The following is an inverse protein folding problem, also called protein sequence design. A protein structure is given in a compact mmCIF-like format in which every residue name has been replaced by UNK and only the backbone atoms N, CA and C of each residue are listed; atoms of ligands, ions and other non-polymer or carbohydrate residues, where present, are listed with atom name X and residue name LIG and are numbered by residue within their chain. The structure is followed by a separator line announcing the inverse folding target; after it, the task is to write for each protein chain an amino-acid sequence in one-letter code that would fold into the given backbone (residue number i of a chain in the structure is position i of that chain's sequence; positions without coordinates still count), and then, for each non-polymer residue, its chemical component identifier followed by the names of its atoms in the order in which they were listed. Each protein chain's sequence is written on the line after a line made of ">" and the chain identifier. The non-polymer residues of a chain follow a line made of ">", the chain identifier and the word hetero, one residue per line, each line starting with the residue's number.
data_IF_779242733859
#
_entry.id   IF_779242733859
#
_cell.length_a   1.000
_cell.length_b   1.000
_cell.length_c   1.000
_cell.angle_alpha   90.00
_cell.angle_beta   90.00
_cell.angle_gamma   90.00
#
_symmetry.space_group_name_H-M   'P 1'
#
loop_
_entity.id
_entity.type
_entity.pdbx_description
1 polymer ?
#
# COMPACT_ATOMS: atom_id res chain seq x y z
N UNK A 1 -19.46 0.34 41.47
CA UNK A 1 -18.51 -0.89 41.07
C UNK A 1 -18.09 -1.41 39.97
N UNK A 2 -17.35 -1.32 39.22
CA UNK A 2 -16.69 -1.62 37.90
C UNK A 2 -16.95 -3.01 37.45
N UNK A 3 -18.30 -2.87 36.59
CA UNK A 3 -18.55 -4.14 36.02
C UNK A 3 -17.79 -4.74 35.21
N UNK A 4 -18.23 -5.98 34.88
CA UNK A 4 -17.31 -7.06 33.82
C UNK A 4 -17.13 -6.71 32.49
N UNK A 5 -18.70 -5.79 32.12
CA UNK A 5 -18.58 -5.39 30.63
C UNK A 5 -17.94 -4.19 30.51
N UNK A 6 -17.39 -3.33 31.62
CA UNK A 6 -17.26 -1.60 31.67
C UNK A 6 -15.17 -2.20 31.62
N UNK A 7 -14.83 -3.69 32.28
CA UNK A 7 -13.57 -4.13 31.99
C UNK A 7 -13.30 -4.38 30.34
N UNK A 8 -14.22 -4.91 29.86
CA UNK A 8 -14.46 -5.51 28.17
C UNK A 8 -14.45 -4.43 27.27
N UNK A 9 -14.70 -3.28 27.42
CA UNK A 9 -15.06 -2.21 27.14
C UNK A 9 -13.70 -1.68 26.69
N UNK A 10 -13.17 -1.40 28.32
CA UNK A 10 -11.56 -0.79 28.43
C UNK A 10 -10.61 -1.64 27.69
N UNK A 11 -10.65 -2.64 27.46
CA UNK A 11 -9.85 -3.80 26.98
C UNK A 11 -9.87 -3.70 25.41
N UNK A 12 -11.08 -3.41 24.91
CA UNK A 12 -11.16 -3.13 23.47
C UNK A 12 -10.82 -1.90 23.28
N UNK A 13 -11.34 -0.94 23.99
CA UNK A 13 -10.57 0.51 23.30
C UNK A 13 -8.95 0.52 23.64
N UNK A 14 -8.20 -0.18 24.57
CA UNK A 14 -6.68 -0.30 24.95
C UNK A 14 -6.51 -1.18 23.72
N UNK A 15 -7.16 -2.18 23.29
CA UNK A 15 -6.61 -3.26 21.88
C UNK A 15 -6.52 -2.43 20.60
N UNK A 16 -7.52 -1.29 20.63
CA UNK A 16 -7.99 -0.35 19.06
C UNK A 16 -6.93 0.22 19.19
N UNK A 17 -6.62 1.57 20.29
CA UNK A 17 -5.90 2.46 20.57
C UNK A 17 -4.34 2.14 20.07
N UNK A 18 -4.02 0.98 20.16
CA UNK A 18 -3.07 -0.02 20.17
C UNK A 18 -2.80 -0.21 18.86
N UNK A 19 -3.65 -0.87 18.25
CA UNK A 19 -3.86 -0.58 16.61
C UNK A 19 -3.85 -2.47 16.41
N UNK A 20 -3.64 -3.05 18.34
CA UNK A 20 -3.56 -4.78 17.77
C UNK A 20 -4.79 -5.11 17.34
N UNK A 21 -6.18 -4.92 17.73
CA UNK A 21 -7.19 -5.13 17.80
C UNK A 21 -7.60 -5.12 16.18
N UNK A 22 -6.86 -3.86 15.28
CA UNK A 22 -7.40 -3.57 14.04
C UNK A 22 -6.25 -4.41 12.99
N UNK A 23 -5.02 -4.82 13.98
CA UNK A 23 -4.04 -6.32 13.22
C UNK A 23 -4.89 -7.38 13.14
N UNK A 24 -5.66 -7.70 14.37
CA UNK A 24 -6.03 -9.23 14.78
C UNK A 24 -7.10 -9.57 13.65
N UNK A 25 -8.49 -7.88 13.52
CA UNK A 25 -9.59 -7.87 12.39
C UNK A 25 -8.90 -7.98 11.09
N UNK A 26 -8.11 -7.67 10.89
CA UNK A 26 -7.23 -7.66 9.60
C UNK A 26 -6.57 -9.41 9.16
N UNK A 27 -5.62 -9.58 10.23
CA UNK A 27 -5.91 -11.15 9.60
C UNK A 27 -6.41 -12.21 9.87
N UNK A 28 -7.70 -12.08 10.75
CA UNK A 28 -8.93 -12.56 10.10
C UNK A 28 -9.51 -12.49 9.14
N UNK A 29 -9.63 -11.22 8.54
CA UNK A 29 -10.29 -11.49 7.03
C UNK A 29 -9.52 -12.15 6.41
N UNK A 30 -7.81 -11.69 6.33
CA UNK A 30 -6.99 -12.22 4.93
C UNK A 30 -7.08 -13.88 5.64
N UNK A 31 -7.32 -14.12 6.86
CA UNK A 31 -7.58 -15.75 6.43
C UNK A 31 -8.93 -16.59 6.34
N UNK A 32 -9.79 -15.42 6.54
CA UNK A 32 -11.07 -15.92 5.68
C UNK A 32 -11.81 -15.63 4.41
N UNK A 33 -10.58 -14.74 3.78
CA UNK A 33 -10.02 -14.13 2.40
C UNK A 33 -9.54 -15.77 1.62
N UNK A 34 -8.30 -16.21 2.54
CA UNK A 34 -7.45 -17.34 1.72
C UNK A 34 -8.25 -18.80 1.91
N UNK A 35 -9.45 -19.00 3.18
CA UNK A 35 -10.34 -20.46 3.25
C UNK A 35 -11.25 -20.23 2.44
N UNK A 36 -12.20 -18.59 2.14
CA UNK A 36 -12.86 -18.87 0.92
C UNK A 36 -12.28 -19.00 -0.77
N UNK A 37 -11.22 -18.58 -0.96
CA UNK A 37 -10.45 -18.54 -2.12
C UNK A 37 -9.80 -19.52 -2.36
N UNK A 38 -9.32 -20.38 -1.27
CA UNK A 38 -8.59 -21.68 -1.28
C UNK A 38 -9.34 -22.98 -1.97
N UNK A 39 -11.17 -22.45 -1.12
CA UNK A 39 -12.28 -23.46 -2.00
C UNK A 39 -12.43 -23.69 -3.06
N UNK A 40 -11.87 -22.62 -3.72
CA UNK A 40 -12.04 -22.05 -5.38
C UNK A 40 -11.10 -21.77 -6.16
N UNK A 41 -10.59 -22.86 -6.18
CA UNK A 41 -9.12 -22.75 -7.42
C UNK A 41 -9.70 -22.57 -8.54
N UNK A 42 -10.68 -22.16 -9.62
CA UNK A 42 -11.81 -22.15 -10.51
C UNK A 42 -11.67 -20.41 -10.42
N UNK A 43 -11.96 -20.06 -9.01
CA UNK A 43 -12.18 -18.85 -9.17
C UNK A 43 -10.40 -17.65 -8.88
N UNK A 44 -9.53 -18.42 -8.80
CA UNK A 44 -7.94 -18.02 -8.97
C UNK A 44 -7.74 -17.87 -10.40
N UNK A 45 -8.03 -18.81 -11.32
CA UNK A 45 -7.83 -18.21 -12.55
C UNK A 45 -8.81 -17.13 -12.87
N UNK A 46 -9.74 -16.17 -12.18
CA UNK A 46 -10.50 -15.20 -12.83
C UNK A 46 -9.47 -13.73 -12.03
N UNK A 47 -9.18 -13.78 -11.48
CA UNK A 47 -7.86 -12.69 -11.03
C UNK A 47 -7.56 -12.31 -12.33
N UNK A 48 -7.75 -11.41 -12.72
CA UNK A 48 -6.74 -10.87 -14.03
C UNK A 48 -5.10 -10.60 -13.24
N UNK A 49 -4.46 -11.52 -14.26
CA UNK A 49 -2.88 -11.61 -13.94
C UNK A 49 -2.26 -10.23 -13.83
N UNK A 50 -1.81 -9.94 -12.54
CA UNK A 50 -1.70 -8.91 -11.74
C UNK A 50 -0.43 -8.16 -13.09
N UNK A 51 -0.99 -7.20 -14.00
CA UNK A 51 -0.26 -7.10 -15.29
C UNK A 51 0.84 -6.08 -14.64
N UNK A 52 2.18 -6.30 -14.98
CA UNK A 52 3.87 -5.48 -14.45
C UNK A 52 3.34 -4.12 -14.12
N UNK A 53 2.51 -3.26 -14.27
CA UNK A 53 2.11 -2.14 -13.90
C UNK A 53 1.13 -2.11 -12.51
N UNK A 54 0.39 -3.35 -12.66
CA UNK A 54 -0.28 -3.48 -11.50
C UNK A 54 1.00 -3.80 -10.07
N UNK A 55 1.91 -4.34 -10.72
CA UNK A 55 2.52 -5.03 -9.36
C UNK A 55 3.11 -3.36 -9.04
N UNK A 56 3.79 -2.96 -9.89
CA UNK A 56 4.35 -1.39 -9.56
C UNK A 56 3.68 -0.30 -8.83
N UNK A 57 2.64 -0.62 -9.29
CA UNK A 57 1.24 0.43 -8.93
C UNK A 57 1.21 0.21 -7.24
N UNK A 58 1.25 -1.33 -6.87
CA UNK A 58 0.98 -2.29 -5.86
C UNK A 58 1.95 -1.27 -4.81
N UNK A 59 3.72 -1.75 -5.17
CA UNK A 59 4.34 -1.65 -4.72
C UNK A 59 4.45 -0.30 -4.18
N UNK A 60 4.50 0.72 -5.07
CA UNK A 60 4.44 2.37 -4.66
C UNK A 60 3.10 2.62 -3.62
N UNK A 61 1.85 1.90 -3.75
CA UNK A 61 1.24 1.64 -2.55
C UNK A 61 1.41 1.50 -1.40
N UNK A 62 2.29 0.31 -1.26
CA UNK A 62 2.76 -0.87 -0.08
C UNK A 62 3.56 0.13 0.48
N UNK A 63 4.69 0.57 -0.26
CA UNK A 63 5.77 1.61 0.49
C UNK A 63 4.88 2.96 1.02
N UNK A 64 4.26 4.03 0.79
CA UNK A 64 2.92 4.41 1.00
C UNK A 64 2.74 4.28 2.37
N UNK A 65 2.03 2.95 2.30
CA UNK A 65 1.40 2.65 3.40
C UNK A 65 2.10 1.92 4.93
N UNK A 66 3.23 1.73 4.24
CA UNK A 66 4.54 1.09 5.48
C UNK A 66 4.99 2.44 6.31
N UNK A 67 5.66 3.63 5.06
CA UNK A 67 5.76 4.71 5.50
C UNK A 67 4.83 5.17 6.87
N UNK A 68 3.56 6.05 6.31
CA UNK A 68 2.54 6.30 7.13
C UNK A 68 1.93 5.31 8.23
N UNK A 69 2.87 4.43 9.00
CA UNK A 69 2.66 3.11 9.80
C UNK A 69 0.70 2.50 9.34
N UNK A 70 0.23 2.65 8.11
CA UNK A 70 -1.20 1.79 8.03
C UNK A 70 -0.97 0.33 7.77
N UNK A 71 -0.14 -0.46 8.66
CA UNK A 71 -0.29 -1.75 9.15
C UNK A 71 -1.09 -2.37 9.19
N UNK A 72 -2.30 -2.58 9.08
CA UNK A 72 -3.43 -2.76 9.49
C UNK A 72 -4.08 -3.26 7.64
N UNK A 73 -4.08 -1.88 7.16
CA UNK A 73 -4.03 -1.93 5.82
C UNK A 73 -3.62 -2.48 5.08
N UNK A 74 -1.88 -2.74 5.16
CA UNK A 74 -0.89 -3.25 4.64
C UNK A 74 -1.38 -5.22 4.56
N UNK A 75 -1.54 -5.49 5.82
CA UNK A 75 -1.53 -7.31 5.99
C UNK A 75 -2.88 -7.68 5.09
N UNK A 76 -4.26 -6.52 5.06
CA UNK A 76 -5.16 -6.79 4.06
C UNK A 76 -5.24 -6.65 2.50
N UNK A 77 -4.14 -5.76 2.17
CA UNK A 77 -4.33 -5.38 0.64
C UNK A 77 -2.86 -6.08 0.34
N UNK A 78 -2.15 -6.67 0.64
CA UNK A 78 -1.28 -7.54 -0.39
C UNK A 78 -1.97 -9.32 -0.62
N UNK A 79 -2.98 -9.70 0.14
CA UNK A 79 -3.24 -10.85 0.03
C UNK A 79 -4.63 -10.63 -0.93
N UNK A 80 -5.20 -9.42 -0.54
CA UNK A 80 -6.36 -9.34 -1.65
C UNK A 80 -5.40 -8.20 -3.11
N UNK A 81 -4.32 -7.63 -3.42
CA UNK A 81 -4.40 -7.25 -4.41
C UNK A 81 -2.96 -8.53 -5.28
N UNK A 82 -2.70 -9.96 -4.74
CA UNK A 82 -2.20 -10.57 -5.45
C UNK A 82 -0.59 -9.95 -5.19
N UNK A 83 -0.01 -9.19 -4.35
CA UNK A 83 1.12 -8.82 -4.10
C UNK A 83 2.13 -9.79 -3.36
N UNK A 84 2.79 -10.19 -4.23
CA UNK A 84 4.08 -10.84 -3.39
C UNK A 84 4.43 -10.35 -2.18
N UNK A 85 4.29 -11.11 -0.68
CA UNK A 85 4.81 -10.48 0.38
C UNK A 85 6.13 -10.38 0.39
N UNK A 86 6.93 -11.29 -0.54
CA UNK A 86 8.41 -10.54 -0.47
C UNK A 86 8.70 -9.60 -1.62
N UNK A 87 8.93 -8.36 -1.54
CA UNK A 87 9.25 -7.74 -2.11
C UNK A 87 9.86 -7.63 -3.72
N UNK A 88 8.71 -7.73 -5.20
CA UNK A 88 9.48 -8.37 -6.25
C UNK A 88 10.53 -7.28 -6.84
N UNK A 89 10.30 -6.10 -6.18
CA UNK A 89 11.77 -4.89 -7.26
C UNK A 89 12.20 -4.04 -5.49
N UNK A 90 13.34 -4.07 -5.94
CA UNK A 90 13.90 -2.72 -4.77
C UNK A 90 13.66 -1.48 -5.53
N UNK A 91 13.77 -0.55 -4.22
CA UNK A 91 13.54 0.54 -4.39
C UNK A 91 14.28 1.63 -5.57
N UNK A 92 15.45 1.34 -5.98
CA UNK A 92 16.37 1.91 -7.07
C UNK A 92 15.55 1.11 -8.42
N UNK A 93 15.21 0.38 -8.59
CA UNK A 93 14.37 -0.51 -9.75
C UNK A 93 13.32 0.70 -9.97
N UNK A 94 12.45 0.84 -8.90
CA UNK A 94 10.96 1.45 -9.58
C UNK A 94 11.29 3.27 -9.60
N UNK A 95 12.53 3.76 -8.86
CA UNK A 95 12.87 4.83 -8.89
C UNK A 95 13.44 4.99 -10.47
N UNK A 96 14.28 4.36 -11.17
CA UNK A 96 14.76 4.59 -12.24
C UNK A 96 13.44 3.92 -13.40
N UNK A 97 12.78 2.67 -13.30
CA UNK A 97 11.74 2.89 -14.34
C UNK A 97 10.25 3.56 -14.07
N UNK A 98 10.69 4.65 -13.25
CA UNK A 98 9.13 5.86 -13.16
C UNK A 98 10.20 7.18 -13.78
N UNK A 99 11.66 7.27 -13.63
CA UNK A 99 12.25 8.33 -13.80
C UNK A 99 12.03 9.22 -12.82
N UNK A 100 12.16 9.06 -11.66
CA UNK A 100 12.14 9.69 -10.37
C UNK A 100 13.43 9.90 -9.79
N UNK A 101 13.93 11.39 -10.11
CA UNK A 101 15.14 11.57 -9.34
C UNK A 101 15.05 11.91 -7.88
N UNK A 102 16.09 10.89 -7.75
CA UNK A 102 16.53 10.54 -5.87
C UNK A 102 17.39 11.39 -5.59
N UNK A 103 17.05 12.31 -4.52
CA UNK A 103 18.09 13.00 -4.07
C UNK A 103 18.07 12.64 -2.36
N UNK A 104 19.14 13.16 -1.70
CA UNK A 104 19.46 12.89 -0.02
C UNK A 104 18.24 13.13 0.69
N UNK A 105 16.94 13.88 0.11
CA UNK A 105 15.69 14.06 0.97
C UNK A 105 14.97 13.36 0.34
N UNK A 106 14.42 13.21 -0.74
CA UNK A 106 13.44 12.28 -1.46
C UNK A 106 13.82 10.74 -1.17
N UNK A 107 14.71 10.39 -1.12
CA UNK A 107 15.23 9.14 -0.43
C UNK A 107 14.81 8.38 0.59
N UNK A 108 14.43 9.69 1.24
CA UNK A 108 13.84 9.08 3.07
C UNK A 108 11.95 9.36 2.79
N UNK A 109 11.45 9.95 1.84
CA UNK A 109 10.23 9.75 1.17
C UNK A 109 9.71 8.34 0.61
N UNK A 110 8.30 8.53 0.42
CA UNK A 110 7.88 6.90 -0.50
C UNK A 110 7.79 7.66 -2.13
N UNK A 111 8.37 6.68 -3.30
CA UNK A 111 8.42 7.34 -4.39
C UNK A 111 7.18 8.15 -4.95
N UNK A 112 5.59 8.02 -4.28
CA UNK A 112 4.55 8.32 -4.72
C UNK A 112 5.09 9.78 -4.21
N UNK A 113 5.17 10.50 -3.40
CA UNK A 113 5.66 11.94 -2.92
C UNK A 113 6.31 13.03 -4.04
N UNK A 114 7.11 12.25 -4.36
CA UNK A 114 8.15 12.84 -5.30
C UNK A 114 7.31 12.71 -6.90
N UNK A 115 6.41 11.20 -7.14
CA UNK A 115 6.01 11.37 -8.29
C UNK A 115 4.34 12.49 -8.69
N UNK A 116 3.66 12.91 -7.16
CA UNK A 116 3.09 13.86 -7.18
C UNK A 116 3.71 15.01 -7.28
N UNK A 117 4.48 15.40 -6.91
CA UNK A 117 5.63 16.52 -6.98
C UNK A 117 5.54 16.63 -8.21
N UNK A 118 6.29 15.95 -8.97
CA UNK A 118 6.62 16.16 -10.37
C UNK A 118 5.88 16.62 -11.16
N UNK A 119 4.92 15.92 -11.11
CA UNK A 119 2.91 16.06 -12.04
C UNK A 119 2.21 17.77 -11.26
N UNK A 120 2.59 17.71 -10.25
CA UNK A 120 2.14 19.11 -9.93
C UNK A 120 3.06 20.34 -10.69
N UNK A 121 4.52 20.15 -10.84
CA UNK A 121 5.69 20.94 -11.32
C UNK A 121 5.43 20.89 -12.97
N UNK A 122 4.83 19.93 -13.38
CA UNK A 122 4.33 19.85 -14.60
C UNK A 122 3.13 20.50 -15.07
N UNK A 123 1.92 20.47 -14.16
CA UNK A 123 0.82 21.58 -14.03
C UNK A 123 1.53 23.54 -14.63
N UNK A 124 2.10 23.28 -14.00
CA UNK A 124 3.17 24.81 -13.50
C UNK A 124 3.94 25.50 -15.01
N UNK A 125 4.62 24.30 -15.67
CA UNK A 125 5.24 24.71 -16.68
C UNK A 125 4.33 25.28 -17.77
N UNK A 126 4.22 26.61 -17.92
CA UNK A 126 3.73 26.92 -19.47
C UNK A 126 4.27 26.32 -21.10
N UNK A 127 3.19 26.40 -21.69
CA UNK A 127 3.54 25.54 -22.85
C UNK A 127 4.91 26.38 -23.96
N UNK A 128 5.74 25.39 -23.97
CA UNK A 128 6.74 26.26 -24.62
C UNK A 128 6.74 26.67 -25.77
N UNK A 129 6.66 27.62 -26.26
CA UNK A 129 6.26 28.50 -27.23
C UNK A 129 7.15 28.06 -28.35
N UNK A 130 6.74 27.30 -29.07
CA UNK A 130 8.26 26.49 -30.18
C UNK A 130 8.49 27.99 -30.90
N UNK A 131 9.37 28.72 -30.90
CA UNK A 131 9.81 29.87 -31.57
C UNK A 131 10.86 28.47 -33.20
N UNK A 132 9.58 28.65 -33.85
CA UNK A 132 10.34 27.94 -35.31
C UNK A 132 11.33 29.28 -35.84
N UNK A 133 12.71 29.41 -35.44
CA UNK A 133 13.13 30.41 -36.93
C UNK A 133 13.60 29.10 -37.59
#
# INVERSE_FOLDING_TARGET
>A
MASVEDLKDALRENLDRSGKLRQLKAQLRADVYNALHNANEADQKALPQVSNENLLINELIREYLVYNAYRGTVSVFLPESGQPAVRPFDRAFLASHLNVPEGPNSAQLPLLYSLVELAAKGRTQPPQAKTHQ
#
